data_IF_094414069482
#
_entry.id   IF_094414069482
#
_cell.length_a   1.000
_cell.length_b   1.000
_cell.length_c   1.000
_cell.angle_alpha   90.00
_cell.angle_beta   90.00
_cell.angle_gamma   90.00
#
_symmetry.space_group_name_H-M   'P 1'
#
loop_
_entity.id
_entity.type
_entity.pdbx_description
1 polymer ?
#
# COMPACT_ATOMS: atom_id res chain seq x y z
N UNK A 1 -39.44 17.98 -10.62
CA UNK A 1 -39.55 16.72 -9.60
C UNK A 1 -38.68 15.56 -9.92
N UNK A 2 -37.31 15.62 -10.12
CA UNK A 2 -36.26 14.41 -10.16
C UNK A 2 -36.13 13.64 -8.81
N UNK A 3 -36.45 12.74 -8.79
CA UNK A 3 -36.23 11.72 -7.73
C UNK A 3 -35.14 11.24 -7.67
N UNK A 4 -33.86 11.56 -6.28
CA UNK A 4 -32.90 11.88 -6.01
C UNK A 4 -32.85 9.88 -5.90
N UNK A 5 -31.56 9.28 -6.29
CA UNK A 5 -31.43 7.65 -5.34
C UNK A 5 -30.92 7.93 -4.42
N UNK A 6 -31.92 7.09 -3.39
CA UNK A 6 -31.64 6.67 -2.96
C UNK A 6 -31.11 5.51 -2.09
N UNK A 7 -29.87 5.74 -1.93
CA UNK A 7 -29.12 4.41 -1.44
C UNK A 7 -29.42 3.70 -0.21
N UNK A 8 -29.63 2.38 -0.03
CA UNK A 8 -29.89 1.52 0.82
C UNK A 8 -29.16 2.29 2.35
N UNK A 9 -29.51 1.86 3.40
CA UNK A 9 -29.17 2.45 4.74
C UNK A 9 -27.57 1.91 4.86
N UNK A 10 -26.66 2.64 5.67
CA UNK A 10 -25.50 2.42 5.63
C UNK A 10 -25.29 0.85 6.38
N UNK A 11 -24.78 -0.20 5.88
CA UNK A 11 -24.69 -1.39 7.19
C UNK A 11 -24.02 -1.67 7.71
N UNK A 12 -23.86 -0.90 8.84
CA UNK A 12 -22.93 -0.71 10.11
C UNK A 12 -23.19 -2.22 10.98
N UNK A 13 -22.45 -2.86 10.31
CA UNK A 13 -22.75 -4.56 11.39
C UNK A 13 -22.09 -4.58 12.70
N UNK A 14 -22.71 -4.21 13.32
CA UNK A 14 -22.09 -3.98 15.21
C UNK A 14 -22.86 -3.09 15.51
N UNK A 15 -23.48 -1.96 15.30
CA UNK A 15 -24.24 -0.66 15.81
C UNK A 15 -25.42 -1.10 15.80
N UNK A 16 -25.56 -1.68 17.30
CA UNK A 16 -27.71 -1.28 17.92
C UNK A 16 -28.42 -0.05 17.49
N UNK A 17 -27.88 0.40 16.67
CA UNK A 17 -28.82 2.00 16.18
C UNK A 17 -28.13 2.13 15.12
N UNK A 18 -29.90 2.44 14.21
CA UNK A 18 -30.00 2.70 12.67
C UNK A 18 -28.38 3.63 12.15
N UNK A 19 -27.71 3.59 11.68
CA UNK A 19 -27.05 4.16 10.94
C UNK A 19 -27.84 5.30 9.80
N UNK A 20 -27.86 6.68 9.66
CA UNK A 20 -28.82 6.83 8.47
C UNK A 20 -28.13 6.65 6.85
N UNK A 21 -29.18 6.24 6.58
CA UNK A 21 -29.16 6.67 4.92
C UNK A 21 -28.70 7.82 4.21
N UNK A 22 -27.98 7.89 3.08
CA UNK A 22 -27.33 9.23 2.50
C UNK A 22 -28.47 9.14 1.32
N UNK A 23 -28.96 10.62 0.86
CA UNK A 23 -29.76 10.68 -0.28
C UNK A 23 -28.86 10.86 -1.31
N UNK A 24 -28.34 10.33 -2.61
CA UNK A 24 -27.64 10.86 -4.01
C UNK A 24 -28.36 11.44 -4.44
N UNK A 25 -27.57 12.85 -5.07
CA UNK A 25 -28.37 13.77 -5.87
C UNK A 25 -28.76 12.94 -7.17
N UNK A 26 -28.95 13.43 -8.40
CA UNK A 26 -29.37 13.03 -9.54
C UNK A 26 -28.34 13.37 -10.63
N UNK A 27 -27.43 13.86 -9.98
CA UNK A 27 -26.10 14.16 -10.77
C UNK A 27 -25.21 13.28 -10.60
N UNK A 28 -25.04 12.61 -9.51
CA UNK A 28 -24.16 11.79 -8.82
C UNK A 28 -23.29 10.87 -10.47
N UNK A 29 -21.78 11.06 -10.32
CA UNK A 29 -21.35 10.18 -11.40
C UNK A 29 -19.72 9.77 -9.97
N UNK A 30 -19.12 8.49 -10.50
CA UNK A 30 -18.65 8.41 -9.44
C UNK A 30 -16.91 8.71 -10.36
N UNK A 31 -15.70 9.58 -9.07
CA UNK A 31 -14.91 9.95 -8.68
C UNK A 31 -14.73 11.80 -9.42
N UNK A 32 -15.89 12.42 -9.28
CA UNK A 32 -16.41 13.64 -9.66
C UNK A 32 -17.05 14.28 -8.89
N UNK A 33 -17.75 13.65 -8.48
CA UNK A 33 -18.31 14.78 -7.12
C UNK A 33 -19.62 14.00 -6.27
N UNK A 34 -19.75 13.91 -5.39
CA UNK A 34 -21.04 13.76 -4.38
C UNK A 34 -21.38 14.73 -3.17
N UNK A 35 -22.46 15.10 -3.59
CA UNK A 35 -22.96 16.33 -2.54
C UNK A 35 -23.96 15.30 -1.30
N UNK A 36 -23.65 14.70 -0.85
CA UNK A 36 -24.28 14.53 0.69
C UNK A 36 -23.54 14.47 1.92
N UNK A 37 -24.72 14.77 2.52
CA UNK A 37 -24.42 15.23 3.96
C UNK A 37 -24.56 14.05 4.81
N UNK A 38 -22.87 13.87 5.51
CA UNK A 38 -22.92 12.59 6.47
C UNK A 38 -23.61 12.75 7.84
N UNK A 39 -24.03 11.23 8.14
CA UNK A 39 -24.65 11.61 9.41
C UNK A 39 -24.40 10.27 10.09
N UNK A 40 -23.38 10.26 11.04
CA UNK A 40 -22.70 8.95 11.44
C UNK A 40 -21.33 8.66 11.81
N UNK A 41 -21.28 8.59 13.31
CA UNK A 41 -19.65 8.17 13.39
C UNK A 41 -18.89 7.13 12.80
N UNK A 42 -18.10 7.24 11.81
CA UNK A 42 -17.31 6.44 11.19
C UNK A 42 -17.19 6.76 9.72
N UNK A 43 -16.16 6.28 8.85
CA UNK A 43 -15.94 6.72 7.93
C UNK A 43 -16.40 6.10 6.42
N UNK A 44 -17.04 6.37 5.03
CA UNK A 44 -18.01 5.94 4.24
C UNK A 44 -17.48 5.15 2.96
N UNK A 45 -16.98 3.32 3.04
CA UNK A 45 -17.00 3.58 1.40
C UNK A 45 -18.07 3.07 0.80
N UNK A 46 -18.44 3.07 -0.63
CA UNK A 46 -19.20 2.79 -1.60
C UNK A 46 -18.98 2.21 -2.71
N UNK A 47 -19.10 0.48 -2.46
CA UNK A 47 -18.88 -0.58 -3.53
C UNK A 47 -19.89 -0.45 -4.58
N UNK A 48 -19.27 -0.86 -5.92
CA UNK A 48 -20.15 -0.73 -7.23
C UNK A 48 -21.42 -1.75 -7.11
N UNK A 49 -22.02 -2.58 -6.17
CA UNK A 49 -23.56 -2.69 -5.92
C UNK A 49 -23.97 -1.61 -5.17
N UNK A 50 -24.04 -0.43 -5.12
CA UNK A 50 -24.66 0.62 -4.37
C UNK A 50 -24.40 0.56 -2.97
N UNK A 51 -23.71 -0.40 -2.31
CA UNK A 51 -23.40 -0.03 -1.04
C UNK A 51 -22.72 0.53 -0.27
N UNK A 52 -23.32 0.89 1.27
CA UNK A 52 -22.21 1.80 1.51
C UNK A 52 -21.71 1.13 3.11
N UNK A 53 -20.80 1.06 3.25
CA UNK A 53 -19.63 0.27 4.21
C UNK A 53 -19.08 1.52 5.10
N UNK A 54 -19.01 1.23 6.42
CA UNK A 54 -18.60 2.17 7.50
C UNK A 54 -17.09 1.55 7.85
N UNK A 55 -15.97 2.27 7.75
CA UNK A 55 -14.68 2.20 8.23
C UNK A 55 -14.97 2.58 10.01
N UNK A 56 -14.20 1.51 10.72
CA UNK A 56 -14.63 1.52 11.92
C UNK A 56 -13.69 2.93 12.49
N UNK A 57 -13.60 3.18 13.60
CA UNK A 57 -12.67 3.80 14.46
C UNK A 57 -11.57 3.30 15.19
N UNK A 58 -10.27 3.50 15.15
CA UNK A 58 -9.19 2.88 15.61
C UNK A 58 -9.24 3.50 17.18
N UNK A 59 -8.40 2.86 18.23
CA UNK A 59 -8.49 3.13 19.52
C UNK A 59 -7.56 4.12 20.12
N UNK A 60 -8.05 5.49 20.94
CA UNK A 60 -7.47 5.93 21.20
C UNK A 60 -8.66 6.77 21.84
N UNK A 61 -8.46 8.47 22.27
CA UNK A 61 -9.51 8.73 23.17
C UNK A 61 -10.96 9.24 21.66
N UNK A 62 -11.98 8.74 22.21
CA UNK A 62 -12.95 8.60 21.82
C UNK A 62 -13.50 9.53 20.83
N UNK A 63 -13.07 9.52 19.48
CA UNK A 63 -13.34 10.77 18.44
C UNK A 63 -15.25 11.05 18.91
N UNK A 64 -15.45 11.63 19.33
CA UNK A 64 -16.86 12.90 19.84
C UNK A 64 -17.42 12.64 17.89
N UNK A 65 -18.90 12.70 18.10
CA UNK A 65 -19.54 12.91 17.04
C UNK A 65 -19.37 14.74 16.87
N UNK A 66 -19.43 15.32 17.71
CA UNK A 66 -18.61 16.43 17.50
C UNK A 66 -17.39 17.01 16.74
N UNK A 67 -16.07 16.15 17.26
CA UNK A 67 -14.78 16.43 16.69
C UNK A 67 -15.06 15.70 15.53
N UNK A 68 -15.74 14.60 14.52
CA UNK A 68 -15.79 13.89 13.30
C UNK A 68 -16.43 15.34 12.51
N UNK A 69 -17.53 15.88 12.99
CA UNK A 69 -18.47 16.99 12.26
C UNK A 69 -17.54 18.25 12.73
N UNK A 70 -16.58 18.47 13.07
CA UNK A 70 -15.39 19.45 13.02
C UNK A 70 -14.34 19.07 12.23
N UNK A 71 -14.44 17.78 11.84
CA UNK A 71 -13.42 17.34 11.17
C UNK A 71 -13.93 17.28 9.69
N UNK A 72 -14.95 17.12 9.48
CA UNK A 72 -15.80 16.68 8.21
C UNK A 72 -15.80 18.45 7.78
N UNK A 73 -16.03 18.94 8.31
CA UNK A 73 -16.02 20.82 8.22
C UNK A 73 -15.00 21.36 7.28
N UNK A 74 -14.08 21.06 8.69
CA UNK A 74 -12.25 21.33 8.06
C UNK A 74 -11.64 20.67 6.47
N UNK A 75 -12.32 19.34 6.92
CA UNK A 75 -11.97 18.33 5.46
C UNK A 75 -12.30 19.37 4.07
N UNK A 76 -13.94 19.64 4.36
CA UNK A 76 -14.45 20.68 3.50
C UNK A 76 -13.56 21.70 2.98
N UNK A 77 -13.36 22.31 4.15
CA UNK A 77 -12.48 24.06 3.99
C UNK A 77 -11.34 23.77 3.15
N UNK A 78 -10.98 22.84 3.60
CA UNK A 78 -9.31 22.50 3.07
C UNK A 78 -9.16 21.76 1.70
N UNK A 79 -9.95 21.48 0.99
CA UNK A 79 -10.14 20.36 0.51
C UNK A 79 -11.04 21.03 -1.07
N UNK A 80 -12.11 21.46 -0.42
CA UNK A 80 -13.08 22.34 -1.41
C UNK A 80 -14.35 21.47 -2.03
N UNK A 81 -13.83 20.22 -1.35
CA UNK A 81 -14.89 19.02 -1.77
C UNK A 81 -15.88 18.06 -0.09
N UNK A 82 -16.85 18.05 -0.59
CA UNK A 82 -17.68 17.20 0.76
C UNK A 82 -16.46 16.47 1.11
N UNK A 83 -16.82 16.18 2.55
CA UNK A 83 -15.94 15.19 3.05
C UNK A 83 -15.98 13.57 2.56
N UNK A 84 -17.07 13.60 2.43
CA UNK A 84 -18.01 12.26 1.51
C UNK A 84 -17.38 11.51 0.08
N UNK A 85 -17.17 12.94 -0.16
CA UNK A 85 -16.64 12.60 -2.05
C UNK A 85 -15.16 12.83 -1.82
N UNK A 86 -14.32 13.67 -0.83
CA UNK A 86 -12.79 13.39 -0.61
C UNK A 86 -12.62 11.72 -0.16
N UNK A 87 -13.72 11.22 0.90
CA UNK A 87 -13.33 9.25 1.36
C UNK A 87 -13.63 8.84 -0.07
N UNK A 88 -14.75 9.22 -1.05
CA UNK A 88 -14.72 7.99 -1.92
C UNK A 88 -13.69 8.21 -2.44
N UNK A 89 -12.96 9.53 -3.15
CA UNK A 89 -11.84 9.70 -3.92
C UNK A 89 -10.58 9.24 -3.47
N UNK A 90 -10.37 9.63 -1.67
CA UNK A 90 -9.39 8.13 -1.34
C UNK A 90 -9.14 6.69 -1.25
N UNK A 91 -10.61 6.25 -1.67
CA UNK A 91 -10.89 4.78 -1.34
C UNK A 91 -10.78 4.22 -3.07
N UNK A 92 -11.15 5.27 -3.96
CA UNK A 92 -10.69 4.81 -5.71
C UNK A 92 -9.65 4.95 -5.85
N UNK A 93 -8.62 5.94 -5.25
CA UNK A 93 -7.25 5.90 -5.41
C UNK A 93 -6.82 4.60 -4.73
N UNK A 94 -7.43 4.23 -3.81
CA UNK A 94 -6.50 2.92 -2.82
C UNK A 94 -6.91 1.59 -3.76
N UNK A 95 -8.04 1.69 -4.30
CA UNK A 95 -8.45 0.41 -5.21
C UNK A 95 -8.06 -0.01 -6.86
N UNK A 96 -7.26 1.81 -7.38
CA UNK A 96 -6.87 1.40 -7.98
C UNK A 96 -5.30 1.84 -7.73
N UNK A 97 -4.30 0.99 -6.49
CA UNK A 97 -2.87 0.87 -6.72
C UNK A 97 -2.59 2.20 -6.05
N UNK A 98 -3.07 3.13 -5.71
CA UNK A 98 -3.12 4.59 -5.10
C UNK A 98 -3.37 5.13 -4.12
N UNK A 99 -2.98 3.92 -2.68
CA UNK A 99 -3.32 3.91 -1.95
C UNK A 99 -2.33 5.27 -0.93
N UNK A 100 -0.95 4.80 -0.77
CA UNK A 100 -0.33 5.74 -0.62
C UNK A 100 -0.81 7.41 -1.53
N UNK A 101 -0.95 7.84 -2.50
CA UNK A 101 -0.98 8.85 -2.93
C UNK A 101 -2.44 9.49 -2.16
N UNK A 102 -3.50 8.48 -1.40
CA UNK A 102 -4.73 8.58 -0.54
C UNK A 102 -4.36 9.65 0.30
N UNK A 103 -3.03 8.86 1.59
CA UNK A 103 -2.60 9.39 2.62
C UNK A 103 -1.97 10.38 2.33
N UNK A 104 -1.08 10.58 1.13
CA UNK A 104 -0.11 11.88 0.79
C UNK A 104 -1.45 13.10 1.31
N UNK A 105 -2.66 12.97 0.54
CA UNK A 105 -3.13 14.38 0.17
C UNK A 105 -3.92 15.03 1.34
N UNK A 106 -4.44 13.50 2.41
CA UNK A 106 -4.41 13.53 3.27
C UNK A 106 -3.92 14.27 4.46
N UNK A 107 -2.47 13.31 4.27
CA UNK A 107 -1.30 14.68 5.21
C UNK A 107 -0.98 15.77 5.09
N UNK A 108 -0.98 16.11 3.81
CA UNK A 108 -0.74 17.75 3.15
C UNK A 108 -2.00 18.62 3.69
N UNK A 109 -3.41 18.28 3.88
CA UNK A 109 -4.75 18.44 4.73
C UNK A 109 -3.75 19.11 5.76
N UNK A 110 -3.26 18.13 6.52
CA UNK A 110 -3.68 18.09 7.69
C UNK A 110 -2.09 18.93 8.55
N UNK A 111 -1.31 18.75 7.66
CA UNK A 111 0.18 19.42 7.88
C UNK A 111 -0.14 21.07 7.89
N UNK A 112 -1.10 21.38 6.72
CA UNK A 112 -0.95 22.89 6.52
C UNK A 112 -1.47 23.06 7.70
N UNK A 113 -2.19 22.89 8.68
CA UNK A 113 -3.38 23.37 9.79
C UNK A 113 -2.37 23.46 11.33
N UNK A 114 -1.32 23.22 11.36
CA UNK A 114 -0.40 23.45 12.72
C UNK A 114 -0.76 23.40 14.11
N UNK A 115 -2.30 23.58 13.70
CA UNK A 115 -2.91 23.58 15.08
C UNK A 115 -3.38 22.02 16.08
N UNK A 116 -3.32 20.96 15.52
CA UNK A 116 -3.34 19.75 16.29
C UNK A 116 -1.88 18.87 15.86
N UNK A 117 -0.84 19.22 15.70
CA UNK A 117 0.46 19.06 15.71
C UNK A 117 0.87 19.09 17.04
N UNK A 118 0.51 18.48 18.64
CA UNK A 118 1.08 18.94 19.81
C UNK A 118 2.09 17.84 19.80
N UNK A 119 3.59 18.56 20.04
CA UNK A 119 4.91 18.19 19.87
C UNK A 119 5.00 16.85 20.70
N UNK A 120 5.89 15.41 20.09
CA UNK A 120 6.17 14.14 20.56
C UNK A 120 5.42 13.44 19.79
N UNK A 121 6.31 12.26 19.54
CA UNK A 121 5.64 11.15 19.38
C UNK A 121 4.52 10.44 18.91
N UNK A 122 3.01 11.31 18.74
CA UNK A 122 1.81 10.75 18.65
C UNK A 122 1.16 11.50 16.94
N UNK A 123 0.90 10.91 16.08
CA UNK A 123 -0.14 11.50 15.76
C UNK A 123 -1.53 11.56 16.29
N UNK A 124 -1.27 12.85 16.80
CA UNK A 124 -2.71 13.54 17.21
C UNK A 124 -3.62 13.74 16.57
N UNK A 125 -3.76 13.93 15.55
CA UNK A 125 -5.04 13.81 14.07
C UNK A 125 -5.57 12.26 14.15
N UNK A 126 -6.61 12.46 15.27
CA UNK A 126 -7.00 11.37 15.35
C UNK A 126 -7.90 10.59 13.90
N UNK A 127 -8.33 11.25 12.75
CA UNK A 127 -8.48 10.56 11.63
C UNK A 127 -7.60 10.60 10.43
N UNK A 128 -6.10 11.04 10.87
CA UNK A 128 -5.24 10.62 9.53
C UNK A 128 -4.74 9.27 10.63
N UNK A 129 -4.13 9.16 11.81
CA UNK A 129 -4.06 7.98 12.67
C UNK A 129 -4.94 6.64 12.55
N UNK A 130 -6.12 6.74 12.36
CA UNK A 130 -7.56 5.79 11.92
C UNK A 130 -7.07 5.27 10.39
N UNK A 131 -6.99 6.18 9.51
CA UNK A 131 -7.20 5.59 8.00
C UNK A 131 -5.77 4.80 7.87
N UNK A 132 -4.31 5.33 8.44
CA UNK A 132 -3.19 4.42 8.73
C UNK A 132 -3.55 2.91 8.88
N UNK A 133 -4.32 3.24 10.07
CA UNK A 133 -4.87 1.82 10.81
C UNK A 133 -5.66 1.16 9.71
N UNK A 134 -6.66 1.87 9.58
CA UNK A 134 -7.57 0.45 8.77
C UNK A 134 -7.11 0.45 7.28
N UNK A 135 -5.83 1.09 6.56
CA UNK A 135 -5.75 0.63 5.65
C UNK A 135 -4.15 -0.45 5.72
N UNK A 136 -3.87 -0.26 7.15
CA UNK A 136 -2.78 -1.28 7.94
C UNK A 136 -3.25 -3.07 7.55
N UNK A 137 -4.72 -2.40 8.32
CA UNK A 137 -5.47 -3.92 8.89
C UNK A 137 -5.67 -4.54 7.43
N UNK A 138 -6.51 -3.70 6.32
CA UNK A 138 -6.89 -3.68 4.94
C UNK A 138 -5.49 -5.07 4.30
N UNK A 139 -4.38 -4.55 4.30
CA UNK A 139 -2.91 -5.14 4.07
C UNK A 139 -2.83 -6.44 4.75
N UNK A 140 -3.30 -6.22 5.62
CA UNK A 140 -3.18 -8.16 6.65
C UNK A 140 -4.38 -8.83 6.23
N UNK A 141 -5.59 -8.40 6.18
CA UNK A 141 -6.31 -8.87 5.28
C UNK A 141 -6.07 -9.54 4.02
N UNK A 142 -6.04 -8.75 3.30
CA UNK A 142 -5.49 -8.99 1.66
C UNK A 142 -4.37 -10.04 1.66
N UNK A 143 -2.93 -10.03 2.59
CA UNK A 143 -2.01 -11.06 3.12
C UNK A 143 -2.36 -12.36 3.64
N UNK A 144 -3.54 -12.53 4.47
CA UNK A 144 -3.96 -13.77 4.87
C UNK A 144 -4.66 -14.37 3.92
N UNK A 145 -5.55 -13.55 3.54
CA UNK A 145 -6.44 -14.49 2.67
C UNK A 145 -6.71 -14.04 1.25
N UNK A 146 -5.31 -13.35 0.76
CA UNK A 146 -5.52 -13.17 -0.74
C UNK A 146 -6.47 -12.75 -1.29
N UNK A 147 -6.61 -11.62 -0.66
CA UNK A 147 -8.32 -10.80 -0.72
C UNK A 147 -7.83 -9.75 -1.46
N UNK A 148 -8.49 -9.52 -3.34
CA UNK A 148 -8.50 -7.76 -3.25
C UNK A 148 -8.35 -6.81 -2.73
N UNK A 149 -7.97 -5.41 -3.05
CA UNK A 149 -7.94 -4.13 -2.33
C UNK A 149 -9.30 -3.67 -1.92
N UNK A 150 -10.78 -3.83 -2.92
CA UNK A 150 -11.69 -3.72 -2.35
C UNK A 150 -12.36 -4.70 -1.56
N UNK A 151 -12.30 -6.09 -1.71
CA UNK A 151 -12.35 -6.95 -0.35
C UNK A 151 -11.58 -6.64 1.05
N UNK A 152 -10.93 -6.44 0.74
CA UNK A 152 -9.93 -6.26 2.35
C UNK A 152 -10.64 -4.88 2.88
N UNK A 153 -10.72 -3.56 1.95
CA UNK A 153 -11.36 -2.62 2.67
C UNK A 153 -12.92 -3.16 3.42
N UNK A 154 -13.88 -4.07 2.27
CA UNK A 154 -14.63 -4.23 3.09
C UNK A 154 -14.75 -5.26 4.14
N UNK A 155 -13.36 -5.88 4.57
CA UNK A 155 -13.51 -6.82 5.29
C UNK A 155 -12.84 -6.00 6.47
N UNK A 156 -12.37 -5.22 6.40
CA UNK A 156 -12.25 -3.53 7.33
C UNK A 156 -13.24 -3.23 8.09
N UNK A 157 -14.11 -2.84 7.40
CA UNK A 157 -15.47 -2.24 7.87
C UNK A 157 -16.40 -3.30 8.63
N UNK A 158 -16.20 -4.71 8.22
CA UNK A 158 -17.08 -5.91 8.99
C UNK A 158 -16.44 -5.90 10.51
N UNK A 159 -15.17 -4.55 10.84
CA UNK A 159 -14.94 -5.56 12.38
C UNK A 159 -15.12 -4.44 13.35
N UNK A 160 -15.30 -5.45 14.19
CA UNK A 160 -15.99 -4.10 15.30
C UNK A 160 -15.67 -2.69 15.83
N UNK A 161 -16.26 -1.59 15.81
CA UNK A 161 -15.70 -0.48 16.26
C UNK A 161 -15.20 -0.52 17.36
N UNK A 162 -13.99 0.67 17.09
CA UNK A 162 -13.02 0.91 18.65
C UNK A 162 -12.27 -0.70 19.47
N UNK A 163 -11.92 -1.24 18.13
CA UNK A 163 -11.21 -2.27 18.93
C UNK A 163 -10.11 -2.09 18.27
N UNK A 164 -9.77 -1.80 17.08
CA UNK A 164 -8.54 -1.49 15.95
C UNK A 164 -7.60 -0.86 16.72
N UNK A 165 -6.32 -1.62 17.19
CA UNK A 165 -5.55 -1.32 17.91
C UNK A 165 -4.04 -1.25 16.28
N UNK A 166 -3.12 -0.74 16.24
CA UNK A 166 -1.49 -1.56 15.43
C UNK A 166 -1.13 -2.59 16.51
N UNK A 167 -0.99 -3.16 16.01
CA UNK A 167 -0.94 -4.55 15.77
C UNK A 167 -2.27 -5.70 16.30
N UNK A 168 -2.89 -6.39 14.65
CA UNK A 168 -4.03 -6.99 14.78
C UNK A 168 -4.00 -8.37 14.36
N UNK A 169 -3.28 -8.75 13.35
CA UNK A 169 -3.25 -9.94 12.97
C UNK A 169 -1.94 -10.70 12.18
N UNK A 170 -1.16 -9.55 11.39
CA UNK A 170 0.20 -10.23 10.54
C UNK A 170 1.31 -9.79 10.62
N UNK A 171 3.09 -10.53 10.97
CA UNK A 171 4.06 -9.62 9.88
C UNK A 171 4.00 -9.41 8.97
N UNK A 172 3.44 -10.45 7.74
CA UNK A 172 3.30 -10.49 6.70
C UNK A 172 2.44 -9.26 5.81
N UNK A 173 3.21 -8.55 4.92
CA UNK A 173 3.04 -7.99 4.40
C UNK A 173 2.05 -8.42 3.11
N UNK A 174 1.24 -7.49 2.23
CA UNK A 174 0.27 -7.90 1.27
C UNK A 174 0.91 -8.40 -0.13
N UNK A 175 2.52 -7.23 -0.42
CA UNK A 175 2.72 -6.97 -2.06
C UNK A 175 1.78 -5.99 -2.30
N UNK A 176 0.74 -5.77 -1.96
CA UNK A 176 -0.19 -4.58 -2.92
C UNK A 176 -0.32 -3.52 -2.30
N UNK A 177 -1.41 -2.46 -2.84
CA UNK A 177 -1.12 -1.08 -2.54
C UNK A 177 -1.46 -0.44 -1.27
N UNK A 178 -1.61 -1.43 -0.33
CA UNK A 178 -1.95 -1.21 1.28
C UNK A 178 -0.65 -1.31 1.87
N UNK A 179 0.34 -2.11 1.50
CA UNK A 179 1.80 -2.45 1.95
C UNK A 179 2.53 -1.40 2.39
N UNK A 180 2.55 -0.47 1.72
CA UNK A 180 3.52 0.95 1.88
C UNK A 180 2.85 1.15 3.10
N UNK A 181 1.59 1.74 3.47
CA UNK A 181 1.05 2.15 4.34
C UNK A 181 0.85 1.59 5.86
N UNK A 182 1.10 -0.33 5.91
CA UNK A 182 1.22 -1.03 6.55
C UNK A 182 2.66 -0.98 7.22
N UNK A 183 3.67 -0.85 6.24
CA UNK A 183 5.16 -0.65 6.15
C UNK A 183 5.49 0.77 7.20
N UNK A 184 4.85 1.87 6.94
CA UNK A 184 4.77 2.96 7.28
C UNK A 184 4.04 3.03 9.24
N UNK A 185 2.86 2.09 9.33
CA UNK A 185 2.02 2.40 10.39
C UNK A 185 2.95 1.15 11.37
N UNK A 186 4.27 0.20 11.42
CA UNK A 186 5.10 -0.31 11.61
C UNK A 186 5.86 0.14 12.08
N UNK A 187 6.92 1.14 11.45
CA UNK A 187 7.56 1.93 11.50
C UNK A 187 7.27 2.87 12.92
N UNK A 188 5.94 3.12 12.74
CA UNK A 188 5.14 4.20 13.94
C UNK A 188 5.29 3.33 15.06
N UNK A 189 4.74 2.09 15.28
CA UNK A 189 3.52 1.58 16.42
C UNK A 189 4.51 -0.23 16.22
N UNK A 190 5.32 -0.54 15.55
CA UNK A 190 5.72 -2.04 15.68
C UNK A 190 6.97 -2.32 16.11
N UNK A 191 7.03 -1.03 16.90
CA UNK A 191 8.08 -1.39 17.96
C UNK A 191 9.80 -2.07 17.67
N UNK A 192 9.49 -2.36 16.15
CA UNK A 192 11.48 -2.91 15.80
C UNK A 192 11.00 -3.96 15.54
N UNK A 193 9.89 -4.82 15.49
CA UNK A 193 9.53 -6.05 15.02
C UNK A 193 9.78 -6.78 13.46
N UNK A 194 10.41 -7.46 13.32
CA UNK A 194 10.88 -7.74 12.02
C UNK A 194 9.30 -8.68 11.16
N UNK A 195 9.35 -7.53 9.88
CA UNK A 195 8.10 -7.78 8.97
C UNK A 195 8.88 -8.91 8.04
N UNK A 196 7.66 -9.38 6.84
CA UNK A 196 7.83 -9.96 6.00
C UNK A 196 6.63 -10.21 4.80
N UNK A 197 7.14 -10.42 3.56
CA UNK A 197 6.85 -10.58 2.32
C UNK A 197 7.15 -11.32 1.48
N UNK A 198 6.54 -11.78 0.89
CA UNK A 198 6.47 -13.05 -0.41
C UNK A 198 7.42 -12.41 -1.67
N UNK A 199 8.37 -12.63 -1.73
CA UNK A 199 8.90 -12.37 -3.07
C UNK A 199 8.61 -12.60 -4.47
N UNK A 200 7.14 -13.70 -4.51
CA UNK A 200 6.36 -13.23 -5.57
C UNK A 200 5.19 -12.35 -5.48
N UNK A 201 5.36 -11.46 -4.36
CA UNK A 201 4.28 -10.77 -4.18
C UNK A 201 4.69 -9.05 -4.66
N UNK A 202 5.63 -9.00 -4.44
CA UNK A 202 6.17 -7.69 -5.09
C UNK A 202 6.51 -7.64 -6.22
N UNK A 203 5.94 -8.45 -7.20
CA UNK A 203 5.83 -7.48 -8.65
C UNK A 203 7.28 -7.72 -9.80
N UNK A 204 8.06 -8.69 -9.10
CA UNK A 204 9.64 -8.42 -9.65
C UNK A 204 9.52 -8.73 -11.31
N UNK A 205 9.66 -8.07 -12.09
CA UNK A 205 9.85 -8.38 -13.68
C UNK A 205 11.37 -8.19 -13.96
N UNK A 206 12.39 -9.32 -13.54
CA UNK A 206 13.61 -8.96 -13.90
C UNK A 206 13.78 -9.25 -15.46
N UNK A 207 15.14 -8.56 -16.26
CA UNK A 207 15.58 -8.46 -17.61
C UNK A 207 16.45 -9.08 -17.15
N UNK A 208 17.24 -9.77 -18.41
CA UNK A 208 18.41 -10.34 -18.71
C UNK A 208 19.76 -9.51 -18.52
N UNK A 209 19.64 -7.68 -18.63
CA UNK A 209 20.47 -6.78 -18.67
C UNK A 209 20.24 -6.73 -17.16
N UNK A 210 19.39 -7.18 -16.44
CA UNK A 210 19.15 -6.43 -14.96
C UNK A 210 20.39 -7.37 -14.26
N UNK A 211 21.03 -8.44 -14.51
CA UNK A 211 21.64 -9.32 -13.78
C UNK A 211 23.01 -9.88 -14.90
N UNK A 212 24.08 -9.04 -13.56
CA UNK A 212 24.96 -8.99 -14.38
C UNK A 212 26.02 -10.47 -14.43
N UNK A 213 25.73 -10.83 -14.27
CA UNK A 213 26.56 -12.46 -14.29
C UNK A 213 26.00 -12.82 -15.81
N UNK A 214 24.66 -13.01 -15.91
CA UNK A 214 23.88 -13.56 -17.06
C UNK A 214 24.18 -12.74 -17.93
N UNK A 215 24.15 -11.10 -18.27
CA UNK A 215 24.19 -10.75 -18.88
C UNK A 215 26.03 -10.62 -19.28
N UNK A 216 27.03 -11.00 -18.46
CA UNK A 216 27.92 -10.92 -19.30
C UNK A 216 28.35 -12.63 -19.71
N UNK A 217 27.51 -13.58 -19.31
CA UNK A 217 27.68 -14.31 -19.61
C UNK A 217 27.11 -14.69 -21.33
N UNK A 218 25.89 -14.22 -21.54
CA UNK A 218 25.38 -13.76 -22.66
C UNK A 218 26.22 -13.28 -23.78
N UNK A 219 27.03 -12.18 -23.46
CA UNK A 219 27.93 -11.31 -23.68
C UNK A 219 29.13 -12.52 -24.30
N UNK A 220 29.80 -13.08 -23.41
CA UNK A 220 30.61 -13.50 -23.72
C UNK A 220 30.86 -14.96 -23.94
N UNK A 221 30.14 -15.93 -23.66
CA UNK A 221 29.81 -17.31 -24.11
C UNK A 221 29.78 -17.71 -25.57
N UNK A 222 30.84 -18.22 -26.47
CA UNK A 222 30.68 -18.84 -27.78
C UNK A 222 30.01 -19.98 -28.16
N UNK A 223 30.69 -20.63 -27.11
CA UNK A 223 30.45 -21.99 -27.17
C UNK A 223 28.66 -22.35 -26.78
N UNK A 224 28.41 -23.67 -27.50
CA UNK A 224 27.07 -24.09 -26.93
C UNK A 224 27.75 -25.48 -26.06
N UNK A 225 26.26 -24.93 -25.48
CA UNK A 225 26.45 -25.59 -24.10
C UNK A 225 26.13 -25.22 -22.35
N UNK A 226 25.73 -25.71 -21.90
CA UNK A 226 24.67 -25.72 -20.15
C UNK A 226 25.85 -25.05 -19.17
N UNK A 227 25.93 -23.66 -18.81
CA UNK A 227 26.46 -23.31 -17.64
C UNK A 227 25.83 -23.12 -16.75
N UNK A 228 26.32 -23.13 -15.30
CA UNK A 228 25.53 -22.95 -14.14
C UNK A 228 25.69 -21.54 -13.88
N UNK A 229 25.27 -21.18 -13.50
CA UNK A 229 25.65 -19.58 -12.77
C UNK A 229 24.73 -19.23 -11.84
N UNK A 230 25.86 -18.57 -10.76
CA UNK A 230 25.23 -18.20 -9.45
C UNK A 230 25.89 -16.64 -8.69
N UNK A 231 25.02 -15.84 -8.83
CA UNK A 231 25.09 -14.41 -8.40
C UNK A 231 24.76 -13.92 -7.14
N UNK A 232 25.63 -14.05 -6.14
CA UNK A 232 25.53 -13.84 -4.83
C UNK A 232 24.60 -12.63 -4.17
N UNK A 233 25.06 -11.13 -5.17
CA UNK A 233 24.44 -9.97 -4.54
C UNK A 233 24.22 -9.18 -5.82
N UNK A 234 23.03 -9.06 -6.33
CA UNK A 234 22.56 -7.99 -7.55
C UNK A 234 21.63 -6.95 -6.70
N UNK A 235 22.21 -5.90 -6.68
CA UNK A 235 21.26 -4.57 -6.36
C UNK A 235 20.02 -4.67 -7.51
N UNK A 236 19.24 -4.05 -7.11
CA UNK A 236 18.10 -3.95 -7.61
C UNK A 236 17.34 -2.93 -7.53
N UNK A 237 16.54 -2.00 -7.96
CA UNK A 237 15.61 -1.14 -8.08
C UNK A 237 13.92 -1.54 -8.03
N UNK A 238 13.33 -1.59 -7.05
CA UNK A 238 12.20 -2.22 -7.28
C UNK A 238 10.98 -1.43 -7.76
N UNK A 239 11.40 -0.02 -7.72
CA UNK A 239 10.75 0.95 -8.42
C UNK A 239 10.26 0.66 -9.97
N UNK A 240 10.90 0.15 -10.55
CA UNK A 240 11.32 0.18 -11.74
C UNK A 240 10.54 -1.19 -12.87
N UNK A 241 9.67 -1.87 -11.57
CA UNK A 241 8.93 -3.20 -11.73
C UNK A 241 7.33 -2.60 -10.81
N UNK A 242 7.41 -2.24 -10.05
CA UNK A 242 6.35 -1.86 -9.29
C UNK A 242 6.57 -0.42 -8.07
N UNK A 243 5.67 0.84 -8.64
CA UNK A 243 5.26 1.50 -7.67
C UNK A 243 5.49 1.17 -6.26
N UNK A 244 4.53 0.63 -5.75
CA UNK A 244 4.13 0.13 -4.38
C UNK A 244 5.25 -0.14 -3.82
N UNK A 245 5.79 -1.04 -4.81
CA UNK A 245 7.27 -1.85 -3.84
C UNK A 245 8.36 -0.98 -3.59
N UNK A 246 8.44 -0.16 -4.57
CA UNK A 246 9.29 0.41 -4.64
C UNK A 246 9.50 1.91 -3.53
N UNK A 247 8.21 1.94 -3.12
CA UNK A 247 7.62 2.65 -2.06
C UNK A 247 7.81 2.14 -0.87
N UNK A 248 7.51 1.04 -0.16
CA UNK A 248 8.23 0.27 0.38
C UNK A 248 9.94 -0.79 0.96
N UNK A 249 10.56 -0.82 -0.24
CA UNK A 249 11.70 -2.15 -0.01
C UNK A 249 12.25 -1.18 -0.98
N UNK A 250 11.92 -0.09 -1.76
CA UNK A 250 13.23 1.12 -2.58
C UNK A 250 14.39 -0.18 -3.50
N UNK A 251 15.47 -0.42 -2.81
CA UNK A 251 16.60 -0.90 -3.27
C UNK A 251 16.63 -1.94 -2.48
N UNK A 252 16.69 -2.99 -2.80
CA UNK A 252 16.71 -4.28 -2.49
C UNK A 252 18.47 -4.97 -2.76
N UNK A 253 18.63 -6.30 -2.42
CA UNK A 253 20.05 -6.83 -3.04
C UNK A 253 19.26 -8.43 -3.17
N UNK A 254 19.49 -8.94 -4.35
CA UNK A 254 18.80 -10.18 -4.99
C UNK A 254 19.79 -11.16 -5.24
N UNK A 255 19.77 -12.20 -4.80
CA UNK A 255 20.63 -13.88 -5.32
C UNK A 255 19.75 -14.40 -6.28
N UNK A 256 20.94 -14.60 -7.51
CA UNK A 256 20.57 -15.45 -8.62
C UNK A 256 21.21 -16.95 -8.99
N UNK A 257 20.33 -17.81 -9.22
CA UNK A 257 20.96 -18.84 -9.67
C UNK A 257 20.39 -19.59 -10.79
N UNK A 258 20.71 -20.49 -11.43
CA UNK A 258 20.13 -20.69 -12.71
C UNK A 258 21.36 -21.37 -13.87
N UNK A 259 20.62 -22.53 -14.53
CA UNK A 259 21.20 -22.59 -15.73
C UNK A 259 21.20 -21.82 -17.31
N UNK A 260 22.57 -21.15 -17.22
CA UNK A 260 22.41 -20.67 -18.74
C UNK A 260 22.62 -21.70 -19.68
N UNK A 261 21.78 -21.92 -20.72
CA UNK A 261 21.96 -22.80 -22.41
C UNK A 261 21.82 -21.63 -23.16
N UNK A 262 23.33 -22.19 -24.06
CA UNK A 262 23.59 -21.66 -25.57
C UNK A 262 23.45 -22.81 -26.31
N UNK A 263 22.82 -22.32 -27.76
CA UNK A 263 22.60 -23.80 -28.52
C UNK A 263 23.84 -23.11 -29.16
N UNK A 264 23.91 -24.08 -30.90
CA UNK A 264 24.25 -23.80 -31.43
C UNK A 264 24.60 -22.82 -32.83
N UNK A 265 23.06 -22.15 -32.60
CA UNK A 265 22.50 -21.42 -33.85
C UNK A 265 22.68 -20.04 -32.64
N UNK A 266 23.18 -19.92 -31.58
CA UNK A 266 23.47 -19.04 -30.47
C UNK A 266 21.88 -18.39 -30.16
N UNK A 267 21.08 -19.60 -29.95
CA UNK A 267 19.82 -19.12 -29.50
C UNK A 267 20.57 -19.01 -27.73
N UNK A 268 19.63 -19.20 -26.55
CA UNK A 268 19.98 -19.00 -25.14
C UNK A 268 18.40 -18.80 -24.99
N UNK A 269 18.65 -19.54 -23.44
CA UNK A 269 17.73 -19.67 -22.29
C UNK A 269 17.93 -19.61 -20.77
N UNK A 270 17.97 -18.93 -20.10
CA UNK A 270 18.44 -18.74 -18.63
C UNK A 270 16.72 -19.38 -18.09
N UNK A 271 17.18 -20.39 -17.39
CA UNK A 271 16.12 -21.67 -16.14
C UNK A 271 16.75 -21.10 -15.11
N UNK A 272 16.04 -20.34 -14.00
CA UNK A 272 16.93 -20.47 -12.98
C UNK A 272 15.74 -19.47 -11.60
N UNK A 273 16.10 -19.45 -10.42
CA UNK A 273 15.76 -19.14 -9.12
C UNK A 273 16.24 -17.49 -8.49
N UNK A 274 15.23 -16.92 -8.31
CA UNK A 274 15.55 -15.24 -7.38
C UNK A 274 15.52 -15.59 -6.53
N UNK A 275 16.49 -15.05 -5.66
CA UNK A 275 16.28 -15.03 -3.89
C UNK A 275 16.30 -13.64 -3.54
N UNK A 276 15.53 -12.94 -2.50
CA UNK A 276 16.37 -11.88 -2.15
C UNK A 276 17.04 -11.71 -1.00
N UNK A 277 17.63 -10.95 0.00
CA UNK A 277 18.18 -10.98 1.27
C UNK A 277 17.50 -10.06 1.90
N UNK A 278 17.22 -9.83 3.31
CA UNK A 278 16.56 -8.85 4.42
C UNK A 278 16.83 -7.49 3.56
N UNK A 279 15.96 -6.64 3.76
CA UNK A 279 15.99 -5.35 3.57
C UNK A 279 15.67 -4.30 4.89
N UNK A 280 16.56 -3.45 5.57
CA UNK A 280 15.93 -2.15 6.45
C UNK A 280 15.25 -1.53 6.24
N UNK A 281 14.27 -1.54 6.75
CA UNK A 281 13.55 -0.14 7.07
C UNK A 281 13.76 0.72 7.88
N UNK A 282 14.51 1.76 7.04
CA UNK A 282 14.72 2.72 7.79
C UNK A 282 14.71 3.95 7.72
N UNK A 283 13.55 4.15 6.66
CA UNK A 283 12.81 5.19 6.87
C UNK A 283 13.84 6.28 5.82
N UNK A 284 15.02 5.94 4.96
CA UNK A 284 15.67 7.22 4.72
C UNK A 284 15.49 7.99 3.23
N UNK A 285 15.36 8.72 2.62
CA UNK A 285 15.17 9.57 1.94
C UNK A 285 16.61 9.10 0.78
N UNK A 286 17.36 8.17 0.68
CA UNK A 286 18.04 8.18 -0.11
C UNK A 286 18.05 6.75 -0.70
N UNK A 287 17.40 5.82 -0.21
CA UNK A 287 16.56 4.79 -0.42
C UNK A 287 15.58 4.79 -1.24
N UNK A 288 14.59 5.23 -0.65
CA UNK A 288 13.03 5.02 -1.15
C UNK A 288 12.12 6.71 -1.91
N UNK A 289 12.71 7.11 -2.66
CA UNK A 289 12.56 8.39 -2.96
C UNK A 289 10.68 8.31 -2.98
N UNK A 290 9.88 7.74 -3.54
CA UNK A 290 8.64 7.89 -3.49
C UNK A 290 7.90 7.41 -2.78
N UNK A 291 8.01 6.91 -1.44
CA UNK A 291 7.34 7.13 -0.23
C UNK A 291 8.06 8.03 0.70
N UNK A 292 8.98 9.09 0.35
CA UNK A 292 9.43 9.73 0.90
C UNK A 292 9.04 11.24 0.76
N UNK A 293 8.90 11.29 -0.21
CA UNK A 293 8.11 12.66 -0.25
C UNK A 293 6.68 12.95 0.20
N UNK A 294 6.22 12.10 0.73
CA UNK A 294 5.08 12.16 1.52
C UNK A 294 5.39 12.39 2.91
N UNK A 295 6.57 11.85 3.34
CA UNK A 295 6.74 12.23 4.49
C UNK A 295 8.23 12.58 5.42
N UNK A 296 8.81 13.83 4.01
CA UNK A 296 10.27 13.68 4.73
C UNK A 296 10.12 14.77 5.72
N UNK A 297 8.73 15.44 5.97
CA UNK A 297 8.17 16.51 7.04
C UNK A 297 7.61 15.95 7.99
N UNK A 298 6.61 14.55 7.86
CA UNK A 298 6.07 13.77 8.80
C UNK A 298 6.89 12.95 9.86
N UNK A 299 7.98 12.16 9.25
CA UNK A 299 8.99 11.58 10.03
C UNK A 299 10.33 12.45 10.91
N UNK A 300 10.07 14.15 10.38
CA UNK A 300 10.58 15.01 11.02
C UNK A 300 10.33 15.06 12.20
N UNK A 301 8.47 14.89 12.32
CA UNK A 301 7.60 15.24 13.00
C UNK A 301 7.15 13.60 13.50
N UNK A 302 7.45 12.60 13.86
CA UNK A 302 7.24 11.24 13.83
C UNK A 302 8.28 10.41 14.46
N UNK A 303 8.90 10.24 15.79
CA UNK A 303 9.38 9.52 16.29
C UNK A 303 9.23 8.10 15.72
N UNK A 304 9.97 7.10 14.98
CA UNK A 304 9.36 5.44 14.78
C UNK A 304 10.99 4.70 15.03
N UNK A 305 10.38 3.67 15.09
CA UNK A 305 11.43 2.42 15.01
C UNK A 305 11.93 2.00 13.80
N UNK A 306 12.88 1.57 13.23
CA UNK A 306 13.53 0.90 12.05
C UNK A 306 13.18 -0.25 12.78
N UNK A 307 12.79 -1.13 11.42
CA UNK A 307 12.89 -2.84 11.32
C UNK A 307 13.29 -3.50 10.30
N UNK A 308 13.20 -4.60 10.28
CA UNK A 308 13.81 -5.37 8.91
C UNK A 308 12.51 -6.29 8.65
N UNK A 309 12.79 -6.12 6.74
CA UNK A 309 11.61 -7.00 6.21
C UNK A 309 12.13 -8.29 5.41
N UNK A 310 11.96 -9.45 5.79
CA UNK A 310 12.36 -10.65 5.40
C UNK A 310 11.78 -10.95 4.09
N UNK A 311 12.45 -10.38 2.93
CA UNK A 311 11.70 -11.18 1.79
C UNK A 311 12.16 -12.48 1.30
N UNK A 312 10.75 -13.27 1.98
CA UNK A 312 11.16 -14.66 1.79
C UNK A 312 10.35 -15.46 0.35
N UNK A 313 10.93 -16.59 0.14
CA UNK A 313 10.72 -17.61 -0.49
C UNK A 313 11.73 -17.45 -2.14
N UNK A 314 11.14 -17.61 -3.55
CA UNK A 314 11.79 -17.89 -4.41
C UNK A 314 10.60 -17.50 -5.61
N UNK A 315 11.53 -16.79 -6.46
CA UNK A 315 11.15 -16.22 -7.61
C UNK A 315 11.61 -17.03 -9.11
N UNK A 316 10.92 -17.79 -9.38
CA UNK A 316 11.30 -18.94 -10.67
C UNK A 316 11.44 -18.00 -11.94
N UNK A 317 12.67 -18.00 -12.80
CA UNK A 317 12.89 -17.30 -14.08
C UNK A 317 13.07 -17.84 -14.86
N UNK A 318 12.32 -17.54 -16.14
CA UNK A 318 12.85 -18.12 -17.56
C UNK A 318 12.76 -17.15 -18.66
N UNK A 319 14.19 -16.73 -18.67
CA UNK A 319 14.64 -15.66 -19.67
C UNK A 319 15.06 -16.21 -21.13
N UNK A 320 14.79 -16.16 -22.46
CA UNK A 320 15.34 -16.49 -23.19
C UNK A 320 15.86 -15.54 -24.79
N UNK A 321 16.65 -15.60 -25.12
CA UNK A 321 16.98 -14.28 -26.28
C UNK A 321 18.08 -15.39 -27.84
N UNK A 322 18.61 -14.62 -28.66
CA UNK A 322 19.51 -14.93 -29.42
C UNK A 322 20.92 -14.23 -29.53
N UNK A 323 21.69 -14.37 -30.20
CA UNK A 323 23.06 -13.48 -29.98
C UNK A 323 23.81 -13.57 -28.98
N UNK A 324 24.77 -12.09 -28.68
CA UNK A 324 25.46 -11.76 -28.11
C UNK A 324 25.21 -10.76 -27.45
N UNK A 325 24.05 -9.71 -27.18
CA UNK A 325 23.29 -8.83 -26.65
C UNK A 325 22.24 -9.58 -25.80
N UNK A 326 22.50 -9.05 -24.44
CA UNK A 326 21.19 -8.98 -23.27
C UNK A 326 19.99 -8.21 -23.79
N UNK A 327 19.35 -8.99 -24.00
CA UNK A 327 18.10 -8.18 -24.16
C UNK A 327 17.51 -7.52 -22.96
N UNK A 328 16.79 -6.47 -22.84
CA UNK A 328 16.28 -5.81 -22.26
C UNK A 328 14.97 -6.23 -21.80
#
# INVERSE_FOLDING_TARGET
MKNGLTLPPIITRGTTGNSGGFTVDSGFRWGTYATADWQGAGEAIVTNDGQTYSLPLSNGPAITSAEMDMFHAWLEMKSGIKAFTYELQMVNKAINNDALGGIRDLWRITESDNYLLSNSATISHGYFKNKVINFSLADSFAAQQKLSAIEALIKVSATAPYNLNYETLTTELSGGTFSPIKAFAHYLWGNGERMRVNINNIGLSVRANELPLLASSIASTREAGTYYLSDPKIPYATINDSNVTGAYLGRITLKMEGNFTRDKAGSWVFDGVIRAYTDTYDFDASNRSTALELLTTAGRVFSGTHYEIDIFGEHKIRLSGTGFHPTP
#
